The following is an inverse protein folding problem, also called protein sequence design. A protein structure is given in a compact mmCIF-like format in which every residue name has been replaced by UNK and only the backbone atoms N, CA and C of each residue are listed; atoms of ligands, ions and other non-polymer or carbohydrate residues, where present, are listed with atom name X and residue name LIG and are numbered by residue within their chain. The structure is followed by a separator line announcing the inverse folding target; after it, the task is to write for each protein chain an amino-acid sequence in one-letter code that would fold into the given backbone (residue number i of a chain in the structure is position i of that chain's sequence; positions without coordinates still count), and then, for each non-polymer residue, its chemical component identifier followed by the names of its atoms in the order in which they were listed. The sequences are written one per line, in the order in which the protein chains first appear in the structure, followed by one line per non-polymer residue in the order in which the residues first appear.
data_IF_578553596652
#
_entry.id   IF_578553596652
#
_cell.length_a   1.000
_cell.length_b   1.000
_cell.length_c   1.000
_cell.angle_alpha   90.00
_cell.angle_beta   90.00
_cell.angle_gamma   90.00
#
_symmetry.space_group_name_H-M   'P 1'
#
loop_
_entity.id
_entity.type
_entity.pdbx_description
1 polymer ?
#
# COMPACT_ATOMS: atom_id res chain seq x y z
N UNK A 1 82.87 -37.84 22.02
CA UNK A 1 81.84 -38.77 21.81
C UNK A 1 80.51 -37.69 21.43
N UNK A 2 79.90 -38.43 20.22
CA UNK A 2 79.03 -37.98 19.18
C UNK A 2 77.86 -38.21 20.15
N UNK A 3 76.42 -37.81 19.33
CA UNK A 3 75.77 -36.77 18.39
C UNK A 3 75.05 -36.05 19.27
N UNK A 4 73.89 -35.28 18.56
CA UNK A 4 73.29 -34.81 17.73
C UNK A 4 72.49 -33.47 17.37
N UNK A 5 72.28 -32.29 16.75
CA UNK A 5 71.62 -32.72 15.28
C UNK A 5 70.29 -31.62 15.23
N UNK A 6 69.86 -30.67 14.68
CA UNK A 6 70.31 -30.69 13.01
C UNK A 6 69.47 -29.09 12.81
N UNK A 7 70.01 -28.40 12.19
CA UNK A 7 69.38 -27.43 11.48
C UNK A 7 69.88 -27.08 9.88
N UNK A 8 68.22 -27.60 9.23
CA UNK A 8 68.03 -26.85 8.00
C UNK A 8 68.61 -28.33 6.65
N UNK A 9 68.33 -28.33 5.59
CA UNK A 9 67.34 -27.41 4.81
C UNK A 9 66.33 -27.21 4.03
N UNK A 10 65.58 -26.28 3.30
CA UNK A 10 64.74 -26.38 2.35
C UNK A 10 64.01 -27.52 1.26
N UNK A 11 63.03 -27.31 0.94
CA UNK A 11 62.51 -28.48 -0.21
C UNK A 11 60.89 -27.55 -0.67
N UNK A 12 60.85 -27.29 -1.76
CA UNK A 12 59.59 -26.69 -2.71
C UNK A 12 58.38 -27.16 -2.65
N UNK A 13 57.43 -26.43 -3.01
CA UNK A 13 56.15 -26.25 -2.72
C UNK A 13 55.36 -27.39 -4.05
N UNK A 14 54.76 -28.51 -3.15
CA UNK A 14 54.27 -29.87 -4.41
C UNK A 14 52.99 -29.01 -4.56
N UNK A 15 52.62 -29.73 -5.89
CA UNK A 15 51.72 -28.76 -6.96
C UNK A 15 50.53 -28.64 -6.93
N UNK A 16 49.48 -28.10 -7.16
CA UNK A 16 48.41 -28.04 -7.27
C UNK A 16 47.67 -28.19 -8.68
N UNK A 17 47.25 -29.32 -8.89
CA UNK A 17 46.47 -30.19 -9.85
C UNK A 17 45.31 -29.08 -10.43
N UNK A 18 45.10 -28.50 -11.43
CA UNK A 18 43.93 -27.70 -12.11
C UNK A 18 42.98 -28.25 -11.99
N UNK A 19 41.88 -28.20 -11.03
CA UNK A 19 40.60 -28.55 -11.31
C UNK A 19 40.18 -27.41 -12.13
N UNK A 20 40.35 -28.00 -13.49
CA UNK A 20 39.40 -26.90 -14.42
C UNK A 20 37.57 -26.81 -13.98
N UNK A 21 37.46 -26.15 -13.46
CA UNK A 21 35.56 -25.39 -13.14
C UNK A 21 35.22 -25.54 -14.36
N UNK A 22 34.42 -26.42 -15.10
CA UNK A 22 33.69 -26.63 -15.59
C UNK A 22 32.40 -25.74 -15.29
N UNK A 23 32.57 -24.46 -15.89
CA UNK A 23 31.56 -23.42 -15.69
C UNK A 23 29.91 -24.06 -16.14
N UNK A 24 29.51 -24.56 -14.73
CA UNK A 24 27.65 -24.60 -15.27
C UNK A 24 26.87 -24.15 -15.72
N UNK A 25 26.72 -24.37 -16.98
CA UNK A 25 25.50 -24.18 -17.45
C UNK A 25 24.65 -23.78 -16.84
N UNK A 26 24.65 -22.27 -15.65
CA UNK A 26 23.28 -21.58 -15.18
C UNK A 26 22.17 -21.47 -16.74
N UNK A 27 21.25 -22.23 -16.39
CA UNK A 27 20.19 -22.18 -17.33
C UNK A 27 19.75 -20.34 -17.10
N UNK A 28 20.73 -19.36 -17.99
CA UNK A 28 20.25 -18.22 -18.71
C UNK A 28 18.71 -18.21 -18.92
N UNK A 29 17.92 -18.01 -18.05
CA UNK A 29 16.56 -17.26 -18.57
C UNK A 29 16.66 -16.84 -19.40
N UNK A 30 17.03 -16.80 -21.02
CA UNK A 30 16.59 -16.11 -22.24
C UNK A 30 15.91 -14.62 -21.38
N UNK A 31 16.41 -13.49 -21.16
CA UNK A 31 15.64 -12.50 -20.94
C UNK A 31 15.18 -12.32 -22.46
N UNK A 32 13.91 -12.28 -22.81
CA UNK A 32 13.41 -11.96 -24.16
C UNK A 32 13.87 -10.30 -24.46
N UNK A 33 14.36 -10.53 -25.91
CA UNK A 33 14.97 -8.99 -25.91
C UNK A 33 13.82 -7.86 -25.93
N UNK A 34 14.37 -7.24 -25.30
CA UNK A 34 13.12 -6.14 -24.80
C UNK A 34 12.88 -4.99 -26.04
N UNK A 35 12.16 -4.48 -26.16
CA UNK A 35 11.55 -3.47 -27.41
C UNK A 35 11.29 -2.53 -27.47
N UNK A 36 11.85 -1.67 -28.21
CA UNK A 36 11.31 -0.30 -27.57
C UNK A 36 9.53 -0.43 -28.50
N UNK A 37 8.65 0.66 -27.61
CA UNK A 37 7.19 0.63 -27.67
C UNK A 37 6.96 0.58 -29.21
N UNK A 38 6.29 0.77 -29.98
CA UNK A 38 5.95 0.35 -31.01
C UNK A 38 5.28 2.40 -31.01
N UNK A 39 5.85 2.74 -32.29
CA UNK A 39 5.56 4.30 -32.41
C UNK A 39 4.34 4.81 -32.89
N UNK A 40 3.20 3.35 -33.60
CA UNK A 40 2.43 3.72 -33.94
C UNK A 40 1.55 2.57 -33.23
N UNK A 41 0.30 3.03 -32.91
CA UNK A 41 -0.53 2.02 -32.76
C UNK A 41 -1.76 1.36 -33.65
N UNK A 42 -1.73 0.45 -33.10
CA UNK A 42 -2.48 -0.97 -34.37
C UNK A 42 -4.03 -1.24 -33.54
N UNK A 43 -4.19 -0.03 -32.13
CA UNK A 43 -5.54 -0.38 -32.19
C UNK A 43 -6.36 1.50 -31.88
N UNK A 44 -7.31 1.63 -32.66
CA UNK A 44 -7.57 2.70 -32.59
C UNK A 44 -8.28 3.12 -31.17
N UNK A 45 -7.77 4.92 -31.27
CA UNK A 45 -8.03 5.53 -29.27
C UNK A 45 -7.02 5.57 -28.86
N UNK A 46 -6.32 5.03 -29.46
CA UNK A 46 -4.40 5.55 -28.50
C UNK A 46 -3.28 5.63 -29.75
N UNK A 47 -2.55 5.86 -29.22
CA UNK A 47 -1.22 6.46 -29.40
C UNK A 47 -0.41 5.58 -29.54
N UNK A 48 -0.11 4.81 -28.56
CA UNK A 48 0.65 3.54 -28.88
C UNK A 48 -0.36 2.02 -28.25
N UNK A 49 -0.05 0.86 -28.61
CA UNK A 49 -0.48 -0.27 -28.31
C UNK A 49 0.76 -1.50 -28.32
N UNK A 50 0.35 -2.49 -27.39
CA UNK A 50 1.18 -3.43 -27.33
C UNK A 50 0.01 -4.89 -28.02
N UNK A 51 -0.24 -5.40 -28.38
CA UNK A 51 -0.66 -6.54 -29.12
C UNK A 51 0.18 -7.95 -29.70
N UNK A 52 1.14 -7.91 -29.00
CA UNK A 52 1.90 -8.82 -28.79
C UNK A 52 2.61 -9.18 -27.22
N UNK A 53 2.72 -10.47 -26.93
CA UNK A 53 3.52 -10.74 -25.49
C UNK A 53 5.01 -10.32 -25.66
N UNK A 54 5.49 -9.85 -24.77
CA UNK A 54 7.08 -9.66 -24.75
C UNK A 54 7.47 -8.38 -23.16
N UNK A 55 8.35 -8.33 -23.52
CA UNK A 55 8.99 -7.01 -22.84
C UNK A 55 9.45 -5.97 -23.58
N UNK A 56 8.98 -4.70 -23.57
CA UNK A 56 8.90 -3.56 -23.86
C UNK A 56 9.49 -2.39 -22.83
N UNK A 57 9.86 -1.42 -23.66
CA UNK A 57 10.29 -0.03 -23.21
C UNK A 57 9.72 1.23 -23.76
N UNK A 58 10.10 2.36 -22.85
CA UNK A 58 10.29 3.92 -23.38
C UNK A 58 11.30 3.83 -24.07
N UNK A 59 12.00 4.85 -25.22
CA UNK A 59 12.59 5.31 -25.55
C UNK A 59 12.83 6.84 -25.56
N UNK A 60 11.43 7.54 -25.06
CA UNK A 60 11.28 8.72 -25.30
C UNK A 60 9.60 9.06 -24.56
N UNK A 61 9.45 9.60 -24.58
CA UNK A 61 8.10 10.55 -23.65
C UNK A 61 7.05 9.97 -24.70
N UNK A 62 6.07 9.33 -24.28
CA UNK A 62 4.57 9.74 -24.82
C UNK A 62 3.57 10.65 -24.53
N UNK A 63 3.49 11.05 -25.79
CA UNK A 63 2.61 12.40 -25.54
C UNK A 63 1.26 12.07 -25.83
N UNK A 64 -0.21 12.55 -24.94
CA UNK A 64 -1.16 12.34 -25.26
C UNK A 64 -1.65 12.94 -26.70
N UNK A 65 -3.28 12.43 -26.73
CA UNK A 65 -3.63 12.91 -27.62
C UNK A 65 -5.17 13.44 -27.16
N UNK A 66 -5.83 14.11 -27.91
CA UNK A 66 -7.32 14.70 -27.84
C UNK A 66 -8.30 13.62 -28.68
N UNK A 67 -8.78 13.02 -27.03
CA UNK A 67 -9.85 12.09 -27.67
C UNK A 67 -9.39 10.54 -27.65
N UNK A 68 -7.93 10.68 -26.91
CA UNK A 68 -7.49 9.58 -27.15
C UNK A 68 -6.79 8.80 -25.77
N UNK A 69 -6.35 7.17 -25.42
CA UNK A 69 -5.45 7.10 -24.72
C UNK A 69 -4.22 6.85 -25.15
N UNK A 70 -3.32 6.84 -24.12
CA UNK A 70 -1.75 6.95 -23.98
C UNK A 70 -1.57 5.61 -24.82
N UNK A 71 -1.09 4.35 -24.18
CA UNK A 71 -0.54 3.21 -24.47
C UNK A 71 -1.77 2.25 -24.00
N UNK A 72 -2.15 1.45 -25.04
CA UNK A 72 -3.11 0.62 -24.67
C UNK A 72 -2.40 -1.31 -24.42
N UNK A 73 -2.15 -2.04 -23.62
CA UNK A 73 -1.71 -3.18 -23.35
C UNK A 73 -3.06 -4.05 -23.70
N UNK A 74 -3.14 -5.07 -25.04
CA UNK A 74 -4.00 -5.69 -25.59
C UNK A 74 -3.54 -7.00 -25.36
N UNK A 75 -2.46 -7.70 -25.41
CA UNK A 75 -1.62 -8.97 -24.84
C UNK A 75 -1.29 -9.27 -23.13
N UNK A 76 -1.80 -10.53 -23.14
CA UNK A 76 -1.11 -10.97 -21.87
C UNK A 76 0.50 -10.95 -21.55
N UNK A 77 0.92 -11.51 -20.97
CA UNK A 77 2.58 -11.61 -20.31
C UNK A 77 3.42 -10.56 -21.13
N UNK A 78 3.33 -9.37 -21.08
CA UNK A 78 3.57 -8.10 -21.35
C UNK A 78 4.30 -7.22 -20.12
N UNK A 79 5.51 -6.92 -20.03
CA UNK A 79 6.24 -6.22 -19.27
C UNK A 79 6.66 -4.73 -20.48
N UNK A 80 6.21 -4.02 -19.82
CA UNK A 80 5.89 -2.72 -19.94
C UNK A 80 7.06 -1.86 -18.70
N UNK A 81 8.23 -0.93 -19.34
CA UNK A 81 9.05 -0.22 -18.64
C UNK A 81 9.15 0.91 -18.98
N UNK A 82 8.84 1.92 -18.51
CA UNK A 82 8.47 3.43 -18.95
C UNK A 82 9.42 3.77 -18.85
N UNK A 83 11.00 3.02 -18.36
CA UNK A 83 12.50 3.60 -18.47
C UNK A 83 12.72 5.18 -17.96
N UNK A 84 12.35 5.47 -16.76
CA UNK A 84 12.27 6.88 -15.99
C UNK A 84 11.10 8.09 -17.45
N UNK A 85 11.03 7.71 -18.37
CA UNK A 85 10.21 8.46 -19.34
C UNK A 85 8.53 8.58 -18.96
N UNK A 86 7.70 9.98 -19.06
CA UNK A 86 6.37 9.92 -18.82
C UNK A 86 6.01 10.05 -20.13
N UNK A 87 4.53 8.85 -19.85
CA UNK A 87 3.18 9.35 -20.36
C UNK A 87 2.48 10.44 -19.99
N UNK A 88 2.19 11.45 -20.85
CA UNK A 88 2.19 12.79 -20.32
C UNK A 88 0.47 13.03 -21.37
N UNK A 89 -0.45 13.37 -20.28
CA UNK A 89 -1.72 13.36 -21.27
C UNK A 89 -2.22 15.26 -21.73
N UNK A 90 -2.38 15.58 -22.35
CA UNK A 90 -3.07 17.16 -22.72
C UNK A 90 -4.93 16.93 -22.51
N UNK A 91 -5.10 18.17 -22.32
CA UNK A 91 -6.66 18.53 -22.04
C UNK A 91 -7.23 17.55 -23.22
N UNK A 92 -8.44 17.02 -22.16
CA UNK A 92 -9.04 15.66 -23.66
C UNK A 92 -8.85 14.97 -23.85
N UNK A 93 -7.43 14.42 -23.36
CA UNK A 93 -7.40 12.92 -23.95
C UNK A 93 -8.19 12.19 -22.32
N UNK A 94 -7.51 10.80 -22.79
CA UNK A 94 -8.43 10.00 -21.79
C UNK A 94 -7.71 9.41 -20.79
N UNK A 95 -7.88 7.80 -20.82
CA UNK A 95 -6.37 7.45 -19.60
C UNK A 95 -5.26 7.42 -20.02
N UNK A 96 -4.26 6.95 -19.56
CA UNK A 96 -2.61 7.24 -19.63
C UNK A 96 -1.99 5.41 -20.44
N UNK A 97 -2.49 4.81 -19.32
CA UNK A 97 -2.28 3.09 -20.12
C UNK A 97 -3.13 2.50 -19.76
N UNK A 98 -4.14 1.90 -20.68
CA UNK A 98 -4.81 1.09 -20.38
C UNK A 98 -4.51 -0.28 -20.88
N UNK A 99 -4.87 -1.37 -19.71
CA UNK A 99 -4.56 -2.63 -19.94
C UNK A 99 -6.00 -3.92 -20.14
N UNK A 100 -5.91 -4.14 -21.05
CA UNK A 100 -6.88 -4.34 -21.75
C UNK A 100 -6.82 -6.49 -21.94
N UNK A 101 -5.66 -6.54 -21.75
CA UNK A 101 -4.54 -8.20 -21.01
C UNK A 101 -5.58 -8.59 -20.06
N UNK A 102 -5.48 -9.93 -20.29
CA UNK A 102 -6.42 -11.11 -19.22
C UNK A 102 -5.44 -10.97 -18.05
N UNK A 103 -4.09 -11.16 -17.84
CA UNK A 103 -3.14 -11.56 -17.10
C UNK A 103 -1.46 -11.20 -17.61
N UNK A 104 -0.73 -11.16 -16.73
CA UNK A 104 0.49 -11.59 -16.47
C UNK A 104 1.32 -9.93 -17.29
N UNK A 105 0.48 -8.97 -16.49
CA UNK A 105 0.76 -7.75 -17.31
C UNK A 105 1.65 -6.72 -15.95
N UNK A 106 3.41 -6.13 -16.23
CA UNK A 106 4.03 -5.83 -15.53
C UNK A 106 4.18 -4.57 -15.81
N UNK A 107 3.94 -3.49 -15.19
CA UNK A 107 4.34 -1.75 -15.45
C UNK A 107 4.96 -1.46 -14.75
N UNK A 108 6.17 -0.56 -14.95
CA UNK A 108 7.11 -0.13 -14.09
C UNK A 108 8.03 1.30 -14.59
N UNK A 109 8.60 1.80 -13.98
CA UNK A 109 9.61 2.66 -13.81
C UNK A 109 9.52 3.74 -14.73
N UNK A 110 9.03 5.20 -14.16
CA UNK A 110 8.59 6.03 -14.56
C UNK A 110 7.16 7.00 -14.09
N UNK A 111 6.72 7.84 -15.37
CA UNK A 111 5.21 8.47 -14.39
C UNK A 111 4.48 8.45 -15.33
N UNK A 112 3.34 8.79 -15.52
CA UNK A 112 1.70 8.70 -16.08
C UNK A 112 1.28 9.88 -15.38
N UNK A 113 1.13 11.16 -16.33
CA UNK A 113 0.27 12.12 -15.82
C UNK A 113 -0.43 13.09 -16.56
N UNK A 114 -1.41 13.84 -16.34
CA UNK A 114 -1.48 15.36 -16.77
C UNK A 114 -3.00 14.23 -17.73
N UNK A 115 -3.63 13.51 -17.55
CA UNK A 115 -4.77 12.32 -18.35
C UNK A 115 -6.00 12.54 -17.97
N UNK A 116 -6.94 12.85 -18.93
CA UNK A 116 -7.97 13.09 -18.45
C UNK A 116 -9.42 12.23 -18.27
N UNK A 117 -8.77 11.12 -17.75
CA UNK A 117 -9.22 10.13 -17.16
C UNK A 117 -8.09 9.94 -15.99
N UNK A 118 -8.22 8.34 -16.45
CA UNK A 118 -6.80 7.45 -14.97
C UNK A 118 -5.84 7.80 -15.60
N UNK A 119 -5.07 7.48 -14.66
CA UNK A 119 -3.60 7.36 -14.84
C UNK A 119 -2.90 6.13 -15.74
N UNK A 120 -3.35 4.99 -14.92
CA UNK A 120 -3.18 3.42 -15.13
C UNK A 120 -4.34 2.67 -14.77
N UNK A 121 -5.38 2.34 -16.22
CA UNK A 121 -6.35 1.46 -15.69
C UNK A 121 -5.99 0.07 -15.73
N UNK A 122 -5.58 -0.48 -14.83
CA UNK A 122 -5.29 -2.41 -14.94
C UNK A 122 -6.75 -2.93 -14.46
N UNK A 123 -7.48 -2.75 -14.02
CA UNK A 123 -9.02 -2.97 -13.49
C UNK A 123 -8.87 -4.52 -13.94
N UNK A 124 -9.10 -4.21 -14.75
CA UNK A 124 -9.29 -5.83 -15.51
C UNK A 124 -8.37 -7.04 -15.79
N UNK A 125 -6.81 -6.61 -15.52
CA UNK A 125 -6.04 -7.60 -15.45
C UNK A 125 -5.93 -8.29 -14.01
N UNK A 126 -6.33 -9.61 -14.14
CA UNK A 126 -5.88 -10.26 -12.65
C UNK A 126 -4.36 -10.55 -12.64
N UNK A 127 -3.72 -10.49 -11.24
CA UNK A 127 -2.30 -10.30 -10.48
C UNK A 127 -1.64 -9.79 -11.68
N UNK A 128 -1.83 -8.43 -12.29
CA UNK A 128 -1.37 -6.80 -12.52
C UNK A 128 -0.10 -6.97 -11.75
N UNK A 129 0.76 -6.41 -11.93
CA UNK A 129 2.27 -5.86 -11.48
C UNK A 129 2.68 -4.51 -11.58
N UNK A 130 2.50 -3.73 -10.64
CA UNK A 130 2.96 -2.49 -10.52
C UNK A 130 3.86 -1.89 -9.92
N UNK A 131 5.07 -1.15 -10.74
CA UNK A 131 6.29 -1.25 -9.58
C UNK A 131 6.97 0.34 -10.10
N UNK A 132 7.41 1.25 -8.65
CA UNK A 132 8.08 2.41 -9.17
C UNK A 132 7.54 3.04 -10.11
N UNK A 133 5.93 3.43 -10.43
CA UNK A 133 5.46 4.62 -10.97
C UNK A 133 4.80 5.71 -9.96
N UNK A 134 5.14 7.32 -10.48
CA UNK A 134 4.82 8.52 -10.29
C UNK A 134 3.71 8.09 -11.20
N UNK A 135 2.20 8.91 -10.46
CA UNK A 135 0.90 8.65 -10.95
C UNK A 135 0.23 10.42 -10.70
N UNK A 136 -0.06 11.63 -11.38
CA UNK A 136 -0.30 12.27 -11.10
C UNK A 136 -1.49 13.28 -11.54
N UNK A 137 -2.14 14.29 -11.47
CA UNK A 137 -2.48 15.45 -11.92
C UNK A 137 -3.45 14.80 -12.92
N UNK A 138 -4.27 13.74 -12.80
CA UNK A 138 -5.07 12.69 -13.62
C UNK A 138 -6.32 13.36 -12.99
N UNK A 139 -7.07 13.44 -13.77
CA UNK A 139 -8.58 13.88 -13.62
C UNK A 139 -9.36 12.73 -12.70
N UNK A 140 -9.14 11.03 -13.20
CA UNK A 140 -9.77 10.28 -12.48
C UNK A 140 -8.84 9.77 -11.33
N UNK A 141 -9.03 8.37 -11.03
CA UNK A 141 -7.68 8.09 -9.99
C UNK A 141 -6.35 7.77 -10.78
N UNK A 142 -5.18 7.75 -9.88
CA UNK A 142 -4.21 7.29 -10.53
C UNK A 142 -3.67 6.01 -10.93
N UNK A 143 -4.16 5.15 -10.31
CA UNK A 143 -4.05 3.74 -10.36
C UNK A 143 -5.26 2.68 -9.66
N UNK A 144 -5.88 2.11 -11.13
CA UNK A 144 -6.55 0.63 -10.78
C UNK A 144 -6.14 -0.27 -10.68
N UNK A 145 -6.23 -1.47 -9.88
CA UNK A 145 -5.45 -2.51 -9.76
C UNK A 145 -6.25 -3.73 -10.25
N UNK A 146 -6.13 -4.42 -11.17
CA UNK A 146 -7.34 -5.57 -11.10
C UNK A 146 -7.19 -6.66 -9.68
N UNK A 147 -7.79 -7.87 -10.14
CA UNK A 147 -8.00 -8.69 -8.63
C UNK A 147 -6.60 -9.79 -8.65
N UNK A 148 -6.16 -9.81 -7.36
CA UNK A 148 -4.70 -10.53 -6.83
C UNK A 148 -3.65 -9.87 -7.47
N UNK A 149 -3.86 -8.47 -8.13
CA UNK A 149 -2.84 -7.32 -8.60
C UNK A 149 -1.51 -7.36 -7.04
N UNK A 150 -0.62 -6.69 -7.53
CA UNK A 150 0.22 -6.23 -6.58
C UNK A 150 0.86 -5.13 -7.14
N UNK A 151 0.77 -3.43 -5.80
CA UNK A 151 1.71 -2.28 -6.62
C UNK A 151 2.34 -2.10 -5.31
N UNK A 152 3.57 -1.76 -5.79
CA UNK A 152 5.36 -1.33 -5.17
C UNK A 152 5.69 -0.49 -5.36
N UNK A 153 6.10 0.75 -4.51
CA UNK A 153 6.64 2.15 -4.55
C UNK A 153 5.61 2.60 -5.09
N UNK A 154 5.03 2.82 -5.32
CA UNK A 154 4.05 3.79 -6.63
C UNK A 154 3.40 5.06 -5.52
N UNK A 155 3.82 5.79 -5.74
CA UNK A 155 3.15 7.25 -5.81
C UNK A 155 2.48 8.22 -6.27
N UNK A 156 0.99 8.06 -5.83
CA UNK A 156 -0.15 8.62 -6.32
C UNK A 156 -0.62 10.23 -6.01
N UNK A 157 -0.34 11.36 -6.66
CA UNK A 157 -1.04 12.42 -6.03
C UNK A 157 -1.41 13.69 -6.75
N UNK A 158 -2.22 14.49 -6.37
CA UNK A 158 -3.05 15.73 -7.03
C UNK A 158 -4.03 15.34 -8.26
N UNK A 159 -4.33 13.47 -7.60
CA UNK A 159 -5.26 13.10 -8.78
C UNK A 159 -7.38 13.27 -8.50
N UNK A 160 -7.66 13.49 -9.16
CA UNK A 160 -9.07 13.93 -8.94
C UNK A 160 -9.90 12.84 -8.35
N UNK A 161 -9.44 11.81 -8.89
CA UNK A 161 -10.06 10.63 -8.36
C UNK A 161 -9.62 9.89 -7.05
N UNK A 162 -9.57 8.77 -6.79
CA UNK A 162 -8.84 8.26 -5.86
C UNK A 162 -7.17 7.94 -6.33
N UNK A 163 -6.47 8.24 -5.21
CA UNK A 163 -5.25 7.99 -5.08
C UNK A 163 -4.57 6.63 -5.84
N UNK A 164 -4.99 5.32 -5.48
CA UNK A 164 -4.81 4.45 -5.66
C UNK A 164 -5.75 3.21 -5.11
N UNK A 165 -6.75 2.28 -6.43
CA UNK A 165 -7.71 1.68 -6.33
C UNK A 165 -7.34 0.27 -6.12
N UNK A 166 -7.88 -0.88 -5.42
CA UNK A 166 -7.26 -2.22 -5.47
C UNK A 166 -8.41 -2.57 -5.71
N UNK A 167 -8.34 -3.89 -6.64
CA UNK A 167 -9.48 -4.75 -5.98
C UNK A 167 -9.36 -6.28 -5.60
N UNK A 168 -9.85 -7.18 -5.42
CA UNK A 168 -10.18 -8.01 -4.25
C UNK A 168 -8.97 -8.64 -4.58
N UNK A 169 -8.28 -9.11 -2.91
CA UNK A 169 -7.14 -10.18 -3.04
C UNK A 169 -5.58 -9.65 -3.00
N UNK A 170 -6.12 -7.88 -3.60
CA UNK A 170 -4.72 -7.50 -4.45
C UNK A 170 -3.91 -6.59 -2.97
N UNK A 171 -2.33 -6.84 -3.46
CA UNK A 171 -1.55 -6.28 -2.28
C UNK A 171 -0.79 -5.01 -2.85
N UNK A 172 -0.89 -4.45 -1.78
CA UNK A 172 0.05 -2.75 -1.66
C UNK A 172 1.18 -3.01 -0.58
N UNK A 173 2.17 -2.49 -0.93
CA UNK A 173 3.57 -1.98 -0.46
C UNK A 173 4.51 -1.05 -0.34
N UNK A 174 4.59 -0.21 0.46
CA UNK A 174 5.73 1.01 0.13
C UNK A 174 5.31 1.87 -0.89
N UNK A 175 3.61 2.31 -0.86
CA UNK A 175 2.96 3.43 -1.78
C UNK A 175 2.44 4.50 -0.86
N UNK A 176 2.30 5.55 -1.65
CA UNK A 176 1.93 6.62 -1.28
C UNK A 176 0.52 7.71 -2.27
N UNK A 177 -0.80 8.16 -1.28
CA UNK A 177 -1.42 8.59 -1.98
C UNK A 177 -1.32 10.54 -1.29
N UNK A 178 -1.41 11.08 -2.26
CA UNK A 178 -1.09 12.42 -1.68
C UNK A 178 -2.28 13.86 -2.09
N UNK A 179 -3.03 14.39 -1.57
CA UNK A 179 -3.36 15.23 -2.36
C UNK A 179 -4.60 14.53 -3.10
N UNK A 180 -5.52 13.66 -3.24
CA UNK A 180 -6.32 13.39 -3.87
C UNK A 180 -7.85 13.53 -3.57
N UNK A 181 -8.72 13.81 -4.61
CA UNK A 181 -9.89 14.50 -4.49
C UNK A 181 -10.70 13.51 -3.82
N UNK A 182 -10.20 11.78 -4.10
CA UNK A 182 -11.02 10.55 -3.48
C UNK A 182 -10.22 10.11 -1.95
N UNK A 183 -10.50 8.71 -2.14
CA UNK A 183 -10.37 8.08 -0.87
C UNK A 183 -8.50 8.30 -1.02
N UNK A 184 -7.63 8.27 -0.90
CA UNK A 184 -5.99 7.54 -0.60
C UNK A 184 -5.79 6.48 -1.22
N UNK A 185 -6.39 5.73 -0.57
CA UNK A 185 -5.72 4.06 -0.81
C UNK A 185 -7.36 3.54 -0.93
N UNK A 186 -8.29 3.17 -1.85
CA UNK A 186 -9.24 2.49 -1.51
C UNK A 186 -9.32 0.68 -1.80
N UNK A 187 -9.00 -0.11 -1.47
CA UNK A 187 -8.34 -1.06 -1.61
C UNK A 187 -9.96 -2.07 -0.90
N UNK A 188 -10.68 -2.93 -1.84
CA UNK A 188 -11.42 -4.54 -1.80
C UNK A 188 -11.25 -5.31 -1.26
N UNK A 189 -12.40 -5.83 -0.90
CA UNK A 189 -12.01 -7.48 -0.28
C UNK A 189 -10.45 -7.77 -0.49
N UNK A 190 -10.41 -8.70 0.84
CA UNK A 190 -9.73 -9.31 0.71
C UNK A 190 -7.99 -8.97 0.53
N UNK A 191 -7.88 -7.44 0.69
CA UNK A 191 -6.80 -6.51 0.11
C UNK A 191 -5.59 -6.43 1.79
N UNK A 192 -4.35 -6.42 1.08
CA UNK A 192 -3.30 -6.46 2.02
C UNK A 192 -2.67 -4.65 1.57
N UNK A 193 -2.26 -3.91 2.50
CA UNK A 193 -2.17 -2.47 2.53
C UNK A 193 -1.18 -2.68 3.52
N UNK A 194 0.13 -2.78 3.14
CA UNK A 194 1.34 -2.33 4.01
C UNK A 194 2.66 -1.27 3.73
N UNK A 195 2.99 -0.66 4.70
CA UNK A 195 4.01 0.12 4.84
C UNK A 195 3.66 1.61 4.40
N UNK A 196 2.13 1.40 4.05
CA UNK A 196 1.52 2.56 2.98
C UNK A 196 1.13 3.83 3.89
N UNK A 197 1.35 4.94 2.83
CA UNK A 197 0.74 6.15 3.52
C UNK A 197 -0.21 6.96 2.96
N UNK A 198 -1.57 7.24 3.37
CA UNK A 198 -2.44 8.36 2.12
C UNK A 198 -2.63 9.61 3.55
N UNK A 199 -2.55 10.88 2.51
CA UNK A 199 -2.76 12.15 3.08
C UNK A 199 -2.88 13.11 2.14
N UNK A 200 -3.30 13.81 3.26
CA UNK A 200 -4.19 15.46 2.42
C UNK A 200 -5.11 15.10 1.62
N UNK A 201 -5.68 13.66 1.47
CA UNK A 201 -6.98 13.80 0.77
C UNK A 201 -8.04 14.40 1.26
N UNK A 202 -8.89 14.63 0.61
CA UNK A 202 -10.44 15.02 0.80
C UNK A 202 -11.51 14.24 0.89
N UNK A 203 -11.18 13.07 1.33
CA UNK A 203 -12.18 12.00 2.00
C UNK A 203 -11.13 11.10 3.01
N UNK A 204 -11.54 9.88 3.55
CA UNK A 204 -10.53 9.14 4.27
C UNK A 204 -9.00 8.99 3.54
N UNK A 205 -7.97 8.47 4.27
CA UNK A 205 -7.18 7.92 3.98
C UNK A 205 -6.95 6.74 3.17
N UNK A 206 -7.36 5.92 4.14
CA UNK A 206 -7.13 4.22 3.52
C UNK A 206 -8.64 3.53 3.90
N UNK A 207 -9.21 3.01 2.77
CA UNK A 207 -10.65 2.28 2.78
C UNK A 207 -9.80 0.75 2.67
N UNK A 208 -10.39 -0.37 3.58
CA UNK A 208 -10.61 -1.08 2.95
C UNK A 208 -11.62 -2.28 3.28
N UNK A 209 -12.13 -3.22 2.78
CA UNK A 209 -13.30 -3.88 2.54
C UNK A 209 -13.12 -5.31 3.35
N UNK A 210 -14.12 -6.40 3.28
CA UNK A 210 -14.55 -7.12 4.37
C UNK A 210 -12.51 -8.25 3.90
N UNK A 211 -12.33 -8.57 5.36
CA UNK A 211 -10.96 -9.71 5.03
C UNK A 211 -9.85 -8.65 4.95
N UNK A 212 -9.31 -7.57 5.16
CA UNK A 212 -8.39 -6.76 4.39
C UNK A 212 -7.56 -6.92 5.96
N UNK A 213 -5.94 -6.39 5.52
CA UNK A 213 -4.90 -6.36 6.03
C UNK A 213 -4.46 -4.98 6.35
N UNK A 214 -4.44 -3.97 7.62
CA UNK A 214 -3.79 -2.72 7.09
C UNK A 214 -2.74 -2.54 8.07
N UNK A 215 -1.77 -2.48 7.58
CA UNK A 215 0.01 -3.39 8.63
C UNK A 215 0.90 -1.68 8.00
N UNK A 216 1.18 -0.99 9.67
CA UNK A 216 2.26 -0.31 9.04
C UNK A 216 2.40 0.98 8.15
N UNK A 217 0.70 1.41 8.04
CA UNK A 217 0.58 2.49 7.63
C UNK A 217 0.63 3.61 8.34
N UNK A 218 0.77 4.96 7.23
CA UNK A 218 0.67 6.63 7.99
C UNK A 218 -0.45 7.10 7.44
N UNK A 219 -1.43 7.51 8.19
CA UNK A 219 -2.79 8.49 7.34
C UNK A 219 -2.89 9.50 8.17
N UNK A 220 -2.95 10.66 7.26
CA UNK A 220 -2.41 12.22 7.96
C UNK A 220 -3.29 13.31 7.25
N UNK A 221 -3.89 14.11 7.81
CA UNK A 221 -4.62 15.29 7.62
C UNK A 221 -5.20 15.16 6.45
N UNK A 222 -6.28 13.98 6.58
CA UNK A 222 -7.68 13.41 5.79
C UNK A 222 -8.63 14.52 6.09
N UNK A 223 -9.71 14.99 5.04
CA UNK A 223 -11.24 15.15 5.45
C UNK A 223 -12.25 14.48 6.42
N UNK A 224 -11.76 13.25 5.51
CA UNK A 224 -12.34 11.94 6.19
C UNK A 224 -11.26 11.08 7.55
N UNK A 225 -11.62 10.03 8.02
CA UNK A 225 -11.37 8.82 9.06
C UNK A 225 -9.92 8.80 8.21
N UNK A 226 -8.98 8.62 9.26
CA UNK A 226 -7.54 8.13 8.80
C UNK A 226 -7.97 6.57 8.25
N UNK A 227 -8.06 5.95 9.00
CA UNK A 227 -8.24 4.30 8.26
C UNK A 227 -9.99 3.84 8.55
N UNK A 228 -10.23 3.65 7.30
CA UNK A 228 -11.98 3.07 7.21
C UNK A 228 -12.06 1.03 7.29
N UNK A 229 -12.01 0.25 7.84
CA UNK A 229 -12.26 -0.90 8.16
C UNK A 229 -13.32 -1.48 8.03
N UNK A 230 -13.91 -2.36 7.20
CA UNK A 230 -14.73 -3.50 6.83
C UNK A 230 -15.06 -4.40 7.44
N UNK A 231 -15.79 -5.27 7.73
CA UNK A 231 -15.92 -6.81 8.39
C UNK A 231 -14.64 -7.34 8.28
N UNK A 232 -14.41 -8.13 9.11
CA UNK A 232 -12.93 -9.36 9.54
C UNK A 232 -11.66 -8.57 9.03
N UNK A 233 -11.47 -7.38 9.18
CA UNK A 233 -10.45 -7.04 8.70
C UNK A 233 -9.05 -6.62 10.69
N UNK A 234 -7.74 -7.17 9.84
CA UNK A 234 -6.75 -6.61 11.20
C UNK A 234 -6.39 -5.06 10.87
N UNK A 235 -6.00 -3.71 11.30
CA UNK A 235 -5.38 -2.76 11.39
C UNK A 235 -4.62 -2.65 12.78
N UNK A 236 -3.05 -3.26 12.59
CA UNK A 236 -2.17 -3.26 13.48
C UNK A 236 -0.74 -2.28 12.79
N UNK A 237 0.13 -1.59 14.13
CA UNK A 237 0.95 -1.35 13.84
C UNK A 237 0.56 0.35 13.18
N UNK A 238 0.07 0.64 12.92
CA UNK A 238 -0.68 1.97 12.40
C UNK A 238 -0.80 3.54 12.91
N UNK A 239 -0.05 4.80 11.96
CA UNK A 239 -0.35 5.69 12.99
C UNK A 239 -1.06 6.89 12.02
N UNK A 240 -2.51 7.17 12.73
CA UNK A 240 -3.18 8.34 11.81
C UNK A 240 -3.37 9.22 12.64
N UNK A 241 -2.94 10.52 11.93
CA UNK A 241 -2.21 11.75 12.75
C UNK A 241 -3.12 12.72 12.01
N UNK A 242 -4.32 13.67 12.79
CA UNK A 242 -4.73 14.75 12.51
C UNK A 242 -5.83 14.49 11.37
N UNK A 243 -6.55 13.95 11.35
CA UNK A 243 -7.80 13.35 10.27
C UNK A 243 -8.69 14.29 10.84
N UNK A 244 -9.23 14.72 10.10
CA UNK A 244 -10.50 15.53 10.55
C UNK A 244 -11.50 14.51 11.64
N UNK A 245 -12.46 13.28 10.77
CA UNK A 245 -12.87 12.47 11.54
C UNK A 245 -12.20 11.54 12.79
N UNK A 246 -12.65 10.02 12.17
CA UNK A 246 -11.81 9.15 13.18
C UNK A 246 -10.65 9.07 12.94
N UNK A 247 -9.92 8.58 13.90
CA UNK A 247 -8.54 8.02 13.67
C UNK A 247 -8.35 6.83 13.05
N UNK A 248 -9.24 5.72 13.58
CA UNK A 248 -9.60 4.58 12.91
C UNK A 248 -10.62 4.19 12.94
N UNK A 249 -11.86 4.02 12.24
CA UNK A 249 -12.71 2.68 11.93
C UNK A 249 -13.01 1.78 11.89
N UNK A 250 -13.83 0.79 12.34
CA UNK A 250 -14.40 -0.45 12.17
C UNK A 250 -15.32 -0.79 12.29
N UNK A 251 -16.12 -1.81 11.07
CA UNK A 251 -17.09 -2.33 10.80
C UNK A 251 -17.18 -3.42 12.10
N UNK A 252 -17.54 -4.82 11.79
CA UNK A 252 -17.53 -5.75 12.87
C UNK A 252 -16.07 -6.96 12.69
N UNK A 253 -16.49 -7.65 13.33
CA UNK A 253 -15.32 -8.92 13.81
C UNK A 253 -13.87 -8.09 13.85
N UNK A 254 -13.41 -7.32 13.80
CA UNK A 254 -12.30 -6.52 13.65
C UNK A 254 -10.93 -6.73 14.25
N UNK A 255 -10.24 -6.66 14.51
CA UNK A 255 -9.08 -6.52 15.19
C UNK A 255 -8.04 -5.00 14.77
N UNK A 256 -8.18 -4.37 15.84
CA UNK A 256 -7.42 -3.15 16.10
C UNK A 256 -6.08 -3.36 17.08
N UNK A 257 -4.80 -3.12 16.46
CA UNK A 257 -3.94 -3.64 17.36
C UNK A 257 -2.59 -2.32 17.33
N UNK A 258 -2.13 -2.37 18.88
CA UNK A 258 -0.77 -1.61 18.34
C UNK A 258 -0.42 -0.49 17.38
N UNK A 259 -1.86 0.02 17.55
CA UNK A 259 -2.07 1.25 16.59
C UNK A 259 -1.84 2.68 17.07
N UNK A 260 -1.58 3.99 16.50
CA UNK A 260 -1.82 5.38 17.24
C UNK A 260 -2.95 5.88 16.57
N UNK A 261 -3.72 6.39 17.42
CA UNK A 261 -4.17 7.50 16.52
C UNK A 261 -4.16 9.03 17.42
N UNK A 262 -3.72 9.95 16.77
CA UNK A 262 -3.37 11.13 17.37
C UNK A 262 -4.22 12.27 16.71
N UNK A 263 -4.71 13.28 17.84
CA UNK A 263 -4.97 14.89 17.04
C UNK A 263 -6.54 14.29 16.24
N UNK A 264 -7.39 13.55 16.13
CA UNK A 264 -8.89 13.32 15.19
C UNK A 264 -9.77 14.44 16.28
N UNK A 265 -9.47 15.58 15.74
CA UNK A 265 -10.69 16.88 16.24
C UNK A 265 -12.29 16.66 16.94
N UNK A 266 -12.28 16.13 15.20
CA UNK A 266 -14.14 16.05 15.22
C UNK A 266 -14.35 14.24 15.27
N UNK A 267 -13.41 13.21 15.83
CA UNK A 267 -13.65 12.12 16.12
C UNK A 267 -13.15 11.61 16.66
N UNK A 268 -13.44 10.10 16.55
CA UNK A 268 -12.58 9.07 17.79
C UNK A 268 -11.12 8.88 17.32
N UNK A 269 -10.39 8.07 18.87
CA UNK A 269 -8.87 7.86 18.22
C UNK A 269 -9.57 6.32 17.53
N UNK A 270 -9.98 5.82 17.95
CA UNK A 270 -10.85 4.65 17.18
C UNK A 270 -12.40 4.41 17.68
N UNK A 271 -13.23 4.51 16.66
CA UNK A 271 -14.64 3.91 16.68
C UNK A 271 -14.56 2.58 16.03
N UNK A 272 -15.09 1.64 17.16
CA UNK A 272 -15.96 0.93 16.51
C UNK A 272 -17.75 1.08 16.26
N UNK A 273 -17.65 0.65 15.12
CA UNK A 273 -19.23 0.84 14.22
C UNK A 273 -20.52 -0.49 15.22
N UNK A 274 -19.72 -1.80 14.11
CA UNK A 274 -19.68 -3.08 14.63
C UNK A 274 -19.75 -3.56 16.13
N UNK A 275 -20.01 -4.55 16.07
CA UNK A 275 -19.81 -5.82 17.23
C UNK A 275 -18.69 -7.39 17.03
N UNK A 276 -18.04 -7.26 18.07
CA UNK A 276 -17.10 -8.55 17.98
C UNK A 276 -15.39 -8.02 17.46
N UNK A 277 -15.56 -6.73 17.60
CA UNK A 277 -14.21 -6.03 17.81
C UNK A 277 -13.22 -6.63 18.34
N UNK A 278 -12.11 -6.44 18.67
CA UNK A 278 -11.32 -6.80 19.49
C UNK A 278 -10.04 -5.00 19.70
N UNK A 279 -10.05 -4.37 20.37
CA UNK A 279 -9.02 -2.79 20.01
C UNK A 279 -8.10 -2.75 21.43
N UNK A 280 -7.27 -3.39 20.65
CA UNK A 280 -6.28 -3.79 22.17
C UNK A 280 -4.48 -3.06 21.71
N UNK A 281 -4.23 -2.61 23.17
CA UNK A 281 -2.86 -1.83 22.59
C UNK A 281 -2.52 -0.43 21.83
N UNK A 282 -3.77 0.04 21.63
CA UNK A 282 -3.31 1.12 21.09
C UNK A 282 -3.62 2.15 22.03
N UNK A 283 -2.93 3.32 21.42
CA UNK A 283 -2.41 4.79 22.06
C UNK A 283 -3.24 5.85 21.34
N UNK A 284 -4.25 6.47 22.24
CA UNK A 284 -5.31 7.37 21.76
C UNK A 284 -4.96 8.82 22.11
N UNK A 285 -4.01 9.93 21.50
CA UNK A 285 -3.78 11.00 21.49
C UNK A 285 -4.78 12.14 21.23
N UNK A 286 -4.80 13.18 22.24
CA UNK A 286 -5.56 14.28 21.68
C UNK A 286 -6.51 14.33 20.71
N UNK A 287 -7.59 13.19 20.34
CA UNK A 287 -8.94 12.87 19.62
C UNK A 287 -9.97 13.70 20.29
N UNK A 288 -10.88 13.78 20.06
CA UNK A 288 -12.22 14.33 20.79
C UNK A 288 -12.66 13.60 21.41
N UNK A 289 -12.77 12.13 21.44
CA UNK A 289 -13.12 10.80 22.00
C UNK A 289 -11.63 10.33 22.14
N UNK A 290 -11.41 9.34 22.85
CA UNK A 290 -10.21 8.36 22.85
C UNK A 290 -10.59 6.99 21.66
N UNK A 291 -12.08 6.05 22.73
CA UNK A 291 -12.38 5.37 21.91
C UNK A 291 -13.62 5.48 22.25
N UNK A 292 -14.23 5.20 21.31
CA UNK A 292 -15.98 4.63 21.19
C UNK A 292 -16.02 3.65 20.34
N UNK A 293 -17.11 2.74 20.83
CA UNK A 293 -17.47 1.49 20.72
C UNK A 293 -19.07 1.59 20.89
N UNK A 294 -19.68 1.53 19.51
CA UNK A 294 -21.02 1.63 19.62
C UNK A 294 -22.72 0.31 19.43
N UNK A 295 -21.84 -0.68 18.83
CA UNK A 295 -22.84 -2.19 19.12
C UNK A 295 -21.86 -2.49 20.33
N UNK A 296 -22.83 -3.37 20.81
CA UNK A 296 -22.24 -4.59 21.99
C UNK A 296 -21.21 -5.24 21.55
N UNK A 297 -20.11 -6.10 22.34
CA UNK A 297 -19.91 -7.64 21.87
C UNK A 297 -18.43 -7.04 21.53
N UNK A 298 -17.84 -6.14 21.65
CA UNK A 298 -16.94 -5.64 21.69
C UNK A 298 -15.86 -5.61 22.80
N UNK A 299 -14.61 -6.13 22.61
CA UNK A 299 -13.57 -6.04 23.50
C UNK A 299 -12.72 -4.97 23.56
N UNK A 300 -12.46 -4.29 24.79
CA UNK A 300 -11.43 -3.21 24.70
C UNK A 300 -10.30 -3.37 25.77
N UNK A 301 -9.37 -3.24 25.61
CA UNK A 301 -8.33 -3.61 26.52
C UNK A 301 -6.90 -3.27 26.15
N UNK A 302 -5.83 -2.79 27.65
CA UNK A 302 -4.61 -2.54 27.10
C UNK A 302 -4.52 -1.06 26.52
N UNK A 303 -5.32 -0.30 26.20
CA UNK A 303 -5.28 0.94 25.49
C UNK A 303 -4.82 2.00 26.19
N UNK A 304 -4.36 3.00 26.00
CA UNK A 304 -3.33 4.16 26.38
C UNK A 304 -4.12 5.41 25.72
N UNK A 305 -5.05 6.24 26.41
CA UNK A 305 -5.65 7.22 26.50
C UNK A 305 -5.23 8.56 26.88
N UNK A 306 -4.92 9.46 26.32
CA UNK A 306 -4.78 11.01 26.84
C UNK A 306 -5.18 11.78 25.95
N UNK A 307 -5.14 13.19 26.92
CA UNK A 307 -5.56 14.14 26.19
C UNK A 307 -6.68 14.48 25.29
N UNK A 308 -7.34 13.40 25.72
CA UNK A 308 -9.11 13.53 24.71
C UNK A 308 -9.85 14.62 24.97
N UNK A 309 -10.45 15.52 24.29
CA UNK A 309 -10.98 17.13 24.46
C UNK A 309 -12.42 16.42 24.83
N UNK A 310 -13.24 15.34 24.79
CA UNK A 310 -14.53 15.58 25.74
C UNK A 310 -14.78 14.09 26.56
N UNK A 311 -13.60 13.08 26.02
CA UNK A 311 -14.27 11.76 26.65
C UNK A 311 -13.19 11.20 26.49
N UNK A 312 -12.36 10.06 27.19
CA UNK A 312 -11.88 8.88 27.17
C UNK A 312 -12.09 7.81 26.54
N UNK A 313 -13.50 7.56 27.00
CA UNK A 313 -13.81 6.52 26.15
C UNK A 313 -15.79 6.46 26.17
N UNK A 314 -16.26 6.31 25.56
CA UNK A 314 -17.73 6.01 25.43
C UNK A 314 -18.24 4.86 24.29
N UNK A 315 -18.78 3.97 26.09
CA UNK A 315 -18.51 2.56 25.10
C UNK A 315 -20.07 2.29 25.74
N UNK A 316 -20.56 1.89 24.29
CA UNK A 316 -22.59 1.24 24.88
C UNK A 316 -22.55 -0.05 25.62
N UNK A 317 -23.32 -0.18 26.12
CA UNK A 317 -23.61 -1.13 26.71
C UNK A 317 -23.62 -2.78 25.97
N UNK A 318 -23.16 -3.49 26.62
CA UNK A 318 -23.17 -5.09 26.15
C UNK A 318 -21.59 -4.89 25.54
N UNK A 319 -20.76 -4.03 26.04
CA UNK A 319 -19.16 -4.15 25.68
C UNK A 319 -18.27 -4.57 26.64
N UNK A 320 -17.29 -5.23 26.52
CA UNK A 320 -16.34 -6.01 27.25
C UNK A 320 -14.98 -4.81 27.70
N UNK A 321 -14.94 -3.96 28.00
CA UNK A 321 -14.03 -2.53 28.13
C UNK A 321 -13.64 -2.94 29.50
N UNK A 322 -12.15 -3.49 29.75
CA UNK A 322 -11.25 -3.18 30.86
C UNK A 322 -11.07 -2.00 31.39
N UNK A 323 -10.82 -2.00 32.93
CA UNK A 323 -10.93 -0.84 33.76
C UNK A 323 -10.70 0.14 33.44
N UNK A 324 -10.91 1.19 33.26
CA UNK A 324 -10.21 2.62 33.14
C UNK A 324 -9.31 3.29 34.37
N UNK A 325 -7.97 3.37 34.38
CA UNK A 325 -7.49 3.76 35.79
C UNK A 325 -6.39 4.98 34.80
N UNK A 326 -6.79 6.32 36.07
CA UNK A 326 -5.80 7.09 35.79
C UNK A 326 -4.99 7.39 36.30
N UNK A 327 -4.56 6.54 37.41
CA UNK A 327 -3.17 6.60 38.17
C UNK A 327 -2.61 5.21 37.74
N UNK A 328 -1.15 5.65 37.40
CA UNK A 328 -0.11 4.61 37.15
C UNK A 328 0.14 3.67 38.40
N UNK A 329 0.58 4.08 39.18
CA UNK A 329 0.31 2.90 40.96
C UNK A 329 -0.28 1.99 40.49
N UNK A 330 -1.71 1.40 40.28
CA UNK A 330 -2.71 1.23 40.15
C UNK A 330 -2.31 -0.46 39.41
N UNK A 331 -1.47 0.06 38.45
CA UNK A 331 -1.01 -1.02 37.68
C UNK A 331 0.12 -2.54 38.68
N UNK A 332 -0.68 -2.50 39.35
CA UNK A 332 -0.18 -4.18 39.86
C UNK A 332 -0.32 -5.14 38.87
N UNK A 333 0.40 -6.59 39.40
CA UNK A 333 -0.41 -7.44 38.21
C UNK A 333 -1.19 -8.30 37.77
N UNK A 334 -1.97 -7.43 38.44
CA UNK A 334 -3.72 -8.18 38.38
C UNK A 334 -4.42 -7.48 37.74
N UNK A 335 -4.36 -6.56 37.03
CA UNK A 335 -5.21 -6.40 35.77
C UNK A 335 -4.85 -5.77 34.93
N UNK A 336 -4.41 -7.10 34.07
CA UNK A 336 -3.97 -7.35 32.88
C UNK A 336 -4.35 -6.72 31.93
N UNK A 337 -5.79 -6.62 31.64
CA UNK A 337 -6.59 -6.23 31.05
C UNK A 337 -7.29 -5.13 31.00
N UNK A 338 -6.50 -4.07 32.04
CA UNK A 338 -7.43 -2.38 32.26
C UNK A 338 -6.42 -1.71 30.77
N UNK A 339 -7.69 -0.42 30.69
CA UNK A 339 -7.21 0.63 29.53
C UNK A 339 -6.81 1.66 30.98
N UNK A 340 -5.69 2.43 29.93
CA UNK A 340 -5.10 3.84 31.04
C UNK A 340 -5.67 4.88 30.50
N UNK A 341 -5.95 5.81 31.37
CA UNK A 341 -5.64 7.40 31.07
C UNK A 341 -5.04 8.14 31.48
N UNK A 342 -4.29 8.72 30.88
CA UNK A 342 -3.04 9.32 31.08
C UNK A 342 -3.19 11.12 31.03
#
# INVERSE_FOLDING_TARGET
MFPSGNQQPENQPSGFSDRKRSAGLGTQHSMGVRKPLPSASTIAGCVASITESGSYYLDRQVLGAVGKHGIIIAASHVTLDLNGYDVCGVPGSSTGIVVLAETGVVIRGGSVHGWGAHGIDAERCAAALVECIRTSDNIGDGLRIGPGGSADAVRASENGGNGLTLSAGSTLHDCAAVACGGIGIDASENCRVIDSAASAGARDGIRVGSGGVVRACLTRHNLGAGIVASRLCTVSECDSVHNDSDGICVNDECCVLRSRSHGSRNGAGVRAIGQGNRIDENTCAENRIGIVAQAPGNIITRNAISASAESAMDIACGNRAGRLLANPEYVKSEITWSNFVM
#
